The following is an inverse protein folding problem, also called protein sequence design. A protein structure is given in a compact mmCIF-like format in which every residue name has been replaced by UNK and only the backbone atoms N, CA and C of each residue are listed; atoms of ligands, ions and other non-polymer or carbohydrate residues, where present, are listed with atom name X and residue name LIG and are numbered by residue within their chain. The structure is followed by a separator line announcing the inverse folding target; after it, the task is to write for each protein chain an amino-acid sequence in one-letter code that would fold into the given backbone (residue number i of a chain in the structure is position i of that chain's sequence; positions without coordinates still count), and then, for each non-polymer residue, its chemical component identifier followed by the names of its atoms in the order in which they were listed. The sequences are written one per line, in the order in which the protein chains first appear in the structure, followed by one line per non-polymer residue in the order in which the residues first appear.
data_IF_182479639945
#
_entry.id   IF_182479639945
#
_cell.length_a   1.000
_cell.length_b   1.000
_cell.length_c   1.000
_cell.angle_alpha   90.00
_cell.angle_beta   90.00
_cell.angle_gamma   90.00
#
_symmetry.space_group_name_H-M   'P 1'
#
loop_
_entity.id
_entity.type
_entity.pdbx_description
1 polymer ?
#
# COMPACT_ATOMS: atom_id res chain seq x y z
N UNK A 1 -28.19 -14.68 3.58
CA UNK A 1 -28.51 -13.93 2.29
C UNK A 1 -27.31 -12.62 2.09
N UNK A 2 -27.48 -11.82 0.70
CA UNK A 2 -26.03 -10.43 0.55
C UNK A 2 -27.31 -10.10 0.17
N UNK A 3 -27.23 -8.83 1.13
CA UNK A 3 -28.25 -7.52 0.99
C UNK A 3 -27.76 -6.62 -0.09
N UNK A 4 -26.17 -6.39 -0.67
CA UNK A 4 -25.63 -5.76 -1.23
C UNK A 4 -24.10 -5.92 -1.22
N UNK A 5 -23.50 -5.50 -2.35
CA UNK A 5 -22.17 -5.37 -3.07
C UNK A 5 -21.78 -3.92 -3.04
N UNK A 6 -20.71 -3.41 -1.79
CA UNK A 6 -20.16 -2.39 -2.39
C UNK A 6 -19.03 -2.53 -2.43
N UNK A 7 -18.56 -1.34 -3.15
CA UNK A 7 -16.92 -1.07 -4.05
C UNK A 7 -16.00 -0.51 -2.72
N UNK A 8 -15.06 -1.11 -2.41
CA UNK A 8 -14.00 -1.16 -1.25
C UNK A 8 -13.62 0.78 -1.49
N UNK A 9 -13.47 1.48 -2.35
CA UNK A 9 -13.32 3.12 -2.23
C UNK A 9 -14.49 3.93 -1.30
N UNK A 10 -15.92 3.03 -1.96
CA UNK A 10 -17.21 3.85 -1.31
C UNK A 10 -17.30 3.32 0.09
N UNK A 11 -16.97 1.69 0.87
CA UNK A 11 -16.92 1.95 1.90
C UNK A 11 -15.87 2.33 2.53
N UNK A 12 -14.49 2.57 2.32
CA UNK A 12 -13.62 3.62 3.09
C UNK A 12 -14.08 4.95 2.99
N UNK A 13 -14.97 5.51 1.94
CA UNK A 13 -15.11 7.00 2.15
C UNK A 13 -16.48 6.95 3.02
N UNK A 14 -17.45 5.78 3.45
CA UNK A 14 -18.55 5.38 4.44
C UNK A 14 -17.65 5.78 5.98
N UNK A 15 -17.07 4.85 5.73
CA UNK A 15 -16.44 4.86 6.79
C UNK A 15 -15.79 6.25 7.51
N UNK A 16 -15.24 7.16 6.91
CA UNK A 16 -14.48 8.62 6.94
C UNK A 16 -16.02 9.36 7.04
N UNK A 17 -17.13 8.90 6.09
CA UNK A 17 -17.97 9.89 6.51
C UNK A 17 -18.56 9.75 8.04
N UNK A 18 -18.72 8.76 8.38
CA UNK A 18 -19.64 8.97 9.53
C UNK A 18 -19.80 9.51 10.73
N UNK A 19 -18.70 10.57 10.55
CA UNK A 19 -18.16 11.70 11.96
C UNK A 19 -18.50 12.54 11.20
N UNK A 20 -19.35 12.61 10.10
CA UNK A 20 -19.18 14.44 9.33
C UNK A 20 -20.49 14.86 9.40
N UNK A 21 -20.97 16.12 9.64
CA UNK A 21 -22.09 16.93 9.39
C UNK A 21 -21.65 17.44 7.64
N UNK A 22 -23.12 16.76 6.85
CA UNK A 22 -23.12 17.16 5.70
C UNK A 22 -22.58 18.80 4.85
N UNK A 23 -21.47 18.38 4.55
CA UNK A 23 -20.50 19.58 3.43
C UNK A 23 -20.17 18.80 2.34
N UNK A 24 -20.42 19.56 1.11
CA UNK A 24 -20.04 18.84 -0.40
C UNK A 24 -18.59 18.83 0.43
N UNK A 25 -18.12 17.28 0.09
CA UNK A 25 -16.23 16.69 -0.18
C UNK A 25 -16.21 16.37 -1.30
N UNK A 26 -15.28 16.51 -2.09
CA UNK A 26 -14.02 15.80 -2.75
C UNK A 26 -13.11 14.84 -1.73
N UNK A 27 -13.03 13.70 -2.34
CA UNK A 27 -12.67 12.65 -1.50
C UNK A 27 -11.48 11.73 -2.51
N UNK A 28 -10.08 11.87 -2.42
CA UNK A 28 -9.23 10.67 -3.08
C UNK A 28 -9.23 9.78 -1.89
N UNK A 29 -9.36 8.28 -2.65
CA UNK A 29 -8.87 7.70 -1.55
C UNK A 29 -7.99 6.43 -2.46
N UNK A 30 -7.31 6.30 -1.99
CA UNK A 30 -5.66 5.97 -2.32
C UNK A 30 -5.17 4.60 -1.85
N UNK A 31 -5.50 3.87 -2.53
CA UNK A 31 -5.61 2.64 -2.11
C UNK A 31 -4.48 1.60 -2.46
N UNK A 32 -3.28 1.11 -1.99
CA UNK A 32 -2.36 0.36 -1.81
C UNK A 32 -2.15 -1.04 -1.44
N UNK A 33 -2.65 -1.76 -2.06
CA UNK A 33 -2.88 -3.19 -1.80
C UNK A 33 -1.16 -4.37 -1.40
N UNK A 34 -1.38 -5.46 -1.33
CA UNK A 34 -0.35 -6.22 -2.04
C UNK A 34 0.15 -6.56 -3.32
N UNK A 35 -0.91 -6.72 -4.05
CA UNK A 35 -1.42 -6.88 -5.38
C UNK A 35 -1.29 -5.76 -6.15
N UNK A 36 -2.06 -4.99 -5.95
CA UNK A 36 -2.77 -3.82 -6.92
C UNK A 36 -2.58 -2.40 -6.40
N UNK A 37 -2.73 -1.34 -7.30
CA UNK A 37 -3.13 -0.25 -6.85
C UNK A 37 -4.47 0.49 -7.45
N UNK A 38 -4.99 1.12 -6.40
CA UNK A 38 -6.57 1.92 -6.77
C UNK A 38 -6.22 2.74 -6.77
N UNK A 39 -6.69 3.69 -7.50
CA UNK A 39 -6.56 5.45 -6.65
C UNK A 39 -8.82 5.77 -7.46
N UNK A 40 -9.07 6.52 -6.05
CA UNK A 40 -10.69 6.77 -6.88
C UNK A 40 -11.13 8.07 -6.20
N UNK A 41 -11.95 8.76 -7.67
CA UNK A 41 -12.19 10.89 -6.90
C UNK A 41 -13.22 10.38 -6.96
N UNK A 42 -14.00 10.77 -5.13
CA UNK A 42 -15.01 10.42 -5.01
C UNK A 42 -15.59 11.99 -4.53
N UNK A 43 -17.21 12.27 -5.09
CA UNK A 43 -17.65 13.50 -4.23
C UNK A 43 -19.08 12.94 -2.77
N UNK A 44 -18.71 13.27 -2.07
CA UNK A 44 -19.59 13.07 -0.82
C UNK A 44 -20.93 14.46 -0.72
N UNK A 45 -22.01 14.27 -0.82
CA UNK A 45 -22.68 15.43 -1.38
C UNK A 45 -24.39 14.62 -0.25
N UNK A 46 -25.18 15.41 0.54
CA UNK A 46 -26.23 15.16 1.03
C UNK A 46 -26.64 13.47 1.13
N UNK A 47 -25.31 12.74 1.94
CA UNK A 47 -25.17 11.52 2.36
C UNK A 47 -25.29 10.43 1.51
N UNK A 48 -24.84 11.02 0.30
CA UNK A 48 -24.81 9.90 -1.33
C UNK A 48 -22.73 10.75 -1.31
N UNK A 49 -22.85 9.42 -1.64
CA UNK A 49 -21.22 9.24 -2.31
C UNK A 49 -21.31 8.98 -4.11
N UNK A 50 -20.91 9.61 -4.71
CA UNK A 50 -20.76 9.63 -6.16
C UNK A 50 -19.12 9.55 -6.85
N UNK A 51 -18.84 8.32 -6.79
CA UNK A 51 -17.49 8.02 -7.77
C UNK A 51 -17.37 8.72 -9.20
N UNK A 52 -16.66 9.96 -9.15
CA UNK A 52 -16.43 10.76 -10.07
C UNK A 52 -15.58 9.86 -11.09
N UNK A 53 -14.06 9.31 -10.89
CA UNK A 53 -13.67 8.66 -11.61
C UNK A 53 -12.82 7.55 -11.01
N UNK A 54 -11.75 7.01 -11.58
CA UNK A 54 -11.50 5.29 -11.22
C UNK A 54 -10.28 5.32 -11.87
N UNK A 55 -8.99 4.77 -11.35
CA UNK A 55 -7.48 4.13 -12.39
C UNK A 55 -7.10 3.36 -11.38
N UNK A 56 -5.57 2.97 -11.67
CA UNK A 56 -4.94 1.98 -11.07
C UNK A 56 -3.86 1.29 -12.10
N UNK A 57 -3.18 0.64 -11.06
CA UNK A 57 -2.16 -0.46 -12.00
C UNK A 57 -2.36 -1.73 -11.01
N UNK A 58 -2.61 -2.97 -11.83
CA UNK A 58 -2.87 -3.83 -11.73
C UNK A 58 -1.85 -4.72 -11.39
N UNK A 59 -0.43 -4.52 -11.36
CA UNK A 59 0.66 -5.12 -11.06
C UNK A 59 1.61 -3.74 -10.24
N UNK A 60 0.44 -3.79 -9.54
CA UNK A 60 1.74 -2.22 -8.33
C UNK A 60 1.16 -2.78 -6.61
N UNK A 61 1.83 -3.36 -6.06
CA UNK A 61 1.23 -3.78 -4.86
C UNK A 61 2.19 -4.30 -3.77
N UNK A 62 2.02 -4.27 -2.48
CA UNK A 62 3.39 -4.47 -1.68
C UNK A 62 4.21 -6.20 -1.89
N UNK A 63 3.43 -6.67 -2.89
CA UNK A 63 4.31 -8.02 -3.21
C UNK A 63 5.79 -7.13 -4.23
N UNK A 64 5.25 -6.32 -4.86
CA UNK A 64 6.65 -6.27 -5.95
C UNK A 64 7.72 -4.91 -5.10
N UNK A 65 6.90 -3.93 -3.74
CA UNK A 65 8.60 -3.53 -2.45
C UNK A 65 9.31 -5.03 -2.14
N UNK A 66 8.23 -5.97 -2.15
CA UNK A 66 8.81 -7.39 -0.94
C UNK A 66 10.00 -7.69 -2.35
N UNK A 67 9.24 -7.97 -3.73
CA UNK A 67 10.06 -8.32 -4.84
C UNK A 67 11.79 -7.16 -4.67
N UNK A 68 11.62 -6.53 -4.47
CA UNK A 68 13.00 -5.57 -4.34
C UNK A 68 14.02 -5.98 -3.17
N UNK A 69 13.37 -6.02 -2.39
CA UNK A 69 14.00 -6.56 -1.12
C UNK A 69 14.82 -7.92 -1.71
N UNK A 70 13.83 -8.69 -2.11
CA UNK A 70 14.43 -10.06 -2.36
C UNK A 70 15.54 -10.29 -3.29
N UNK A 71 15.48 -9.35 -4.36
CA UNK A 71 16.23 -9.19 -5.27
C UNK A 71 17.47 -9.04 -4.84
N UNK A 72 17.75 -7.54 -4.62
CA UNK A 72 18.93 -6.68 -3.51
C UNK A 72 19.51 -8.08 -2.27
N UNK A 73 18.37 -8.61 -1.63
CA UNK A 73 19.28 -10.18 -0.32
C UNK A 73 20.50 -10.77 -1.59
N UNK A 74 19.17 -11.36 -2.88
CA UNK A 74 19.97 -12.14 -3.82
C UNK A 74 21.17 -12.20 -4.20
N UNK A 75 21.26 -10.90 -4.62
CA UNK A 75 22.65 -10.07 -5.50
C UNK A 75 23.52 -9.71 -4.55
N UNK A 76 23.62 -9.38 -3.49
CA UNK A 76 24.36 -9.19 -2.42
C UNK A 76 24.97 -10.74 -2.17
N UNK A 77 24.19 -11.99 -2.21
CA UNK A 77 24.64 -13.13 -1.57
C UNK A 77 25.27 -13.69 -2.88
N UNK A 78 24.65 -13.12 -4.19
CA UNK A 78 25.77 -13.76 -5.26
C UNK A 78 26.95 -13.19 -5.36
N UNK A 79 26.94 -12.21 -4.97
CA UNK A 79 27.84 -11.28 -5.23
C UNK A 79 29.32 -11.63 -4.40
N UNK A 80 28.68 -12.15 -3.09
CA UNK A 80 29.81 -12.57 -1.72
C UNK A 80 29.90 -14.73 -2.11
N UNK A 81 28.86 -15.29 -2.40
CA UNK A 81 29.26 -16.21 -2.14
C UNK A 81 29.03 -17.11 -3.51
N UNK A 82 28.82 -16.36 -4.42
CA UNK A 82 28.61 -17.42 -6.16
C UNK A 82 27.20 -17.81 -6.28
N UNK A 83 26.07 -17.79 -5.43
CA UNK A 83 25.10 -18.58 -5.42
C UNK A 83 24.00 -17.58 -5.33
N UNK A 84 23.28 -17.95 -6.54
CA UNK A 84 21.64 -17.05 -6.50
C UNK A 84 20.76 -17.53 -5.81
N UNK A 85 20.11 -17.17 -4.68
CA UNK A 85 19.19 -17.97 -3.73
C UNK A 85 17.86 -18.05 -4.45
N UNK A 86 17.34 -17.49 -5.67
CA UNK A 86 16.46 -16.99 -6.59
C UNK A 86 16.02 -18.95 -7.05
N UNK A 87 17.36 -19.20 -7.57
CA UNK A 87 17.31 -20.67 -7.72
C UNK A 87 16.69 -21.85 -7.25
N UNK A 88 16.87 -21.96 -5.91
CA UNK A 88 16.25 -22.77 -4.82
C UNK A 88 14.84 -22.47 -4.46
N UNK A 89 14.03 -23.00 -4.48
CA UNK A 89 12.81 -22.72 -4.15
C UNK A 89 12.26 -22.47 -2.51
N UNK A 90 13.41 -23.62 -1.86
CA UNK A 90 12.79 -23.45 -0.68
C UNK A 90 14.06 -21.88 0.53
N UNK A 91 15.05 -21.66 -0.62
CA UNK A 91 15.46 -20.07 -0.05
C UNK A 91 14.91 -18.88 -0.50
N UNK A 92 14.33 -19.59 -1.66
CA UNK A 92 13.15 -18.05 -2.18
C UNK A 92 12.21 -17.90 -1.61
N UNK A 93 11.57 -19.39 -1.02
CA UNK A 93 10.20 -19.32 0.19
C UNK A 93 10.76 -18.20 1.52
N UNK A 94 12.27 -18.48 1.83
CA UNK A 94 12.47 -18.08 3.12
C UNK A 94 12.66 -16.39 2.66
N UNK A 95 13.37 -16.32 2.08
CA UNK A 95 13.68 -14.78 1.17
C UNK A 95 12.36 -14.15 1.00
N UNK A 96 11.07 -14.41 1.05
CA UNK A 96 9.82 -13.94 0.65
C UNK A 96 9.43 -13.22 1.82
N UNK A 97 9.48 -14.01 2.97
CA UNK A 97 9.10 -13.96 4.36
C UNK A 97 10.09 -12.96 5.07
N UNK A 98 11.77 -13.22 4.60
CA UNK A 98 12.09 -12.41 5.41
C UNK A 98 12.04 -10.59 4.52
N UNK A 99 11.85 -10.79 2.95
CA UNK A 99 11.54 -9.56 2.43
C UNK A 99 10.27 -8.36 3.00
N UNK A 100 8.67 -9.70 3.24
CA UNK A 100 8.18 -8.85 3.73
C UNK A 100 8.27 -8.49 5.57
N UNK A 101 8.61 -8.94 6.22
CA UNK A 101 8.90 -8.97 7.60
C UNK A 101 9.92 -7.74 7.64
N UNK A 102 10.74 -7.50 6.46
CA UNK A 102 11.21 -6.35 6.78
C UNK A 102 11.19 -4.91 6.07
N UNK A 103 10.26 -5.13 4.91
CA UNK A 103 9.45 -4.10 4.81
C UNK A 103 8.38 -3.50 5.68
N UNK A 104 7.91 -4.42 6.28
CA UNK A 104 6.88 -3.50 7.57
C UNK A 104 7.54 -3.18 8.33
N UNK A 105 8.97 -4.00 8.99
CA UNK A 105 9.72 -3.44 9.66
C UNK A 105 10.52 -1.91 9.78
N UNK A 106 10.72 -1.67 8.81
CA UNK A 106 11.19 -0.58 8.00
C UNK A 106 9.85 0.63 7.87
N UNK A 107 9.13 0.28 8.65
CA UNK A 107 7.78 1.34 8.22
C UNK A 107 8.06 2.13 9.04
N UNK A 108 8.36 1.31 10.50
CA UNK A 108 8.76 2.19 11.68
C UNK A 108 10.03 2.18 12.55
N UNK A 109 10.70 1.81 11.85
CA UNK A 109 12.11 1.53 11.98
C UNK A 109 13.18 2.51 11.03
N UNK A 110 14.71 2.68 11.30
CA UNK A 110 15.59 3.47 10.89
C UNK A 110 16.32 1.98 10.50
N UNK A 111 16.55 0.50 10.88
CA UNK A 111 17.03 -0.50 10.33
C UNK A 111 15.90 -1.32 10.64
N UNK A 112 16.90 -2.60 9.84
CA UNK A 112 16.35 -4.12 10.41
C UNK A 112 17.24 -5.00 9.73
N UNK A 113 17.25 -6.44 10.57
CA UNK A 113 18.57 -7.25 10.39
C UNK A 113 18.44 -8.00 9.49
N UNK A 114 17.93 -8.51 8.90
CA UNK A 114 17.81 -9.89 7.95
C UNK A 114 18.68 -11.36 8.23
N UNK A 115 18.49 -11.95 9.17
CA UNK A 115 19.27 -13.26 9.31
C UNK A 115 18.02 -14.37 9.19
N UNK A 116 18.83 -14.86 8.06
CA UNK A 116 18.64 -16.49 7.08
C UNK A 116 19.60 -17.69 7.58
N UNK A 117 19.42 -18.21 9.07
CA UNK A 117 20.79 -19.35 9.45
C UNK A 117 20.40 -20.47 8.19
N UNK A 118 21.49 -21.04 7.86
CA UNK A 118 21.15 -22.32 6.92
C UNK A 118 20.48 -22.07 5.60
N UNK A 119 20.51 -21.06 4.82
CA UNK A 119 19.89 -21.03 3.26
C UNK A 119 20.26 -21.76 2.61
N UNK A 120 21.37 -22.08 2.55
CA UNK A 120 22.29 -23.32 1.33
C UNK A 120 23.42 -24.00 1.78
N UNK A 121 23.63 -24.49 0.96
CA UNK A 121 24.97 -25.05 1.47
C UNK A 121 25.76 -24.98 0.12
N UNK A 122 27.51 -25.22 -0.27
CA UNK A 122 28.10 -25.66 -0.59
C UNK A 122 29.14 -26.48 -0.33
N UNK A 123 30.20 -26.98 -1.20
CA UNK A 123 31.18 -27.74 -0.90
C UNK A 123 31.94 -27.43 0.18
N UNK A 124 32.27 -26.13 0.96
CA UNK A 124 32.70 -25.82 1.78
C UNK A 124 31.83 -25.89 3.14
N UNK A 125 30.47 -26.09 3.08
CA UNK A 125 29.63 -26.06 4.16
C UNK A 125 28.02 -24.74 3.93
N UNK A 126 27.63 -25.11 5.30
CA UNK A 126 26.58 -24.43 5.19
C UNK A 126 26.47 -22.76 5.15
N UNK A 127 25.91 -22.31 4.66
CA UNK A 127 25.62 -20.71 4.09
C UNK A 127 24.43 -19.98 4.84
N UNK A 128 24.93 -18.81 5.42
CA UNK A 128 24.07 -18.17 6.10
C UNK A 128 23.99 -16.54 5.39
N UNK A 129 22.43 -15.95 5.57
CA UNK A 129 22.25 -14.82 5.02
C UNK A 129 22.20 -13.69 6.72
N UNK A 130 23.19 -12.68 6.61
CA UNK A 130 23.18 -11.87 7.69
C UNK A 130 23.55 -10.52 7.08
N UNK A 131 22.36 -9.67 6.84
CA UNK A 131 22.57 -8.14 6.21
C UNK A 131 21.82 -7.68 7.15
N UNK A 132 22.15 -6.09 7.16
CA UNK A 132 21.34 -5.11 7.53
C UNK A 132 20.94 -4.00 6.78
N UNK A 133 19.44 -4.26 6.60
CA UNK A 133 18.81 -3.34 5.51
C UNK A 133 18.12 -2.02 6.07
N UNK A 134 19.11 -0.80 5.73
CA UNK A 134 18.57 0.58 6.54
C UNK A 134 16.86 1.06 5.24
N UNK A 135 16.20 1.71 6.12
CA UNK A 135 15.15 2.48 5.58
C UNK A 135 15.46 3.51 4.63
N UNK A 136 16.91 3.97 4.52
CA UNK A 136 17.49 5.10 3.29
C UNK A 136 17.34 3.89 1.45
N UNK A 137 18.27 3.11 2.23
CA UNK A 137 18.41 1.64 1.06
C UNK A 137 16.92 1.06 0.79
N UNK A 138 16.44 1.20 1.15
CA UNK A 138 15.13 0.40 1.14
C UNK A 138 14.17 1.41 0.18
N UNK A 139 14.35 2.45 1.21
CA UNK A 139 13.27 3.83 -0.29
C UNK A 139 13.80 3.79 -1.73
N UNK A 140 15.11 3.75 -1.87
CA UNK A 140 15.82 3.43 -2.90
C UNK A 140 16.19 3.06 -3.73
N UNK A 141 15.73 1.08 -3.18
CA UNK A 141 15.24 0.55 -4.07
C UNK A 141 13.16 0.65 -4.38
N UNK A 142 12.90 1.09 -3.91
CA UNK A 142 11.40 0.99 -4.59
C UNK A 142 10.99 2.74 -4.79
N UNK A 143 11.65 3.22 -4.96
CA UNK A 143 11.15 5.24 -5.60
C UNK A 143 10.42 4.79 -6.80
N UNK A 144 11.00 3.90 -7.91
CA UNK A 144 10.29 3.76 -9.19
C UNK A 144 8.83 3.40 -9.13
N UNK A 145 8.20 2.35 -7.89
CA UNK A 145 7.32 1.84 -7.65
C UNK A 145 6.47 2.66 -7.31
N UNK A 146 6.95 3.76 -6.06
CA UNK A 146 5.87 4.92 -5.67
C UNK A 146 5.84 5.74 -6.77
N UNK A 147 6.72 6.17 -7.82
CA UNK A 147 6.43 7.25 -8.69
C UNK A 147 5.37 6.48 -9.73
N UNK A 148 5.08 4.93 -10.23
CA UNK A 148 4.41 4.94 -11.14
C UNK A 148 2.83 4.94 -10.25
N UNK A 149 2.53 4.90 -8.66
CA UNK A 149 1.04 5.24 -8.83
C UNK A 149 0.79 6.73 -8.77
N UNK A 150 1.88 7.64 -9.00
CA UNK A 150 1.67 9.17 -9.25
C UNK A 150 0.50 9.30 -10.64
N UNK A 151 1.01 8.45 -11.68
CA UNK A 151 -0.02 8.74 -13.42
C UNK A 151 -1.20 7.88 -12.76
N UNK A 152 -1.52 7.18 -12.54
CA UNK A 152 -2.53 6.90 -12.34
C UNK A 152 -3.80 7.82 -11.56
N UNK A 153 -2.71 8.53 -10.53
CA UNK A 153 -3.35 9.65 -9.39
C UNK A 153 -3.60 11.29 -10.67
N UNK A 154 -2.72 11.13 -10.86
CA UNK A 154 -3.20 12.45 -11.88
C UNK A 154 -4.29 12.19 -12.90
N UNK A 155 -4.11 10.98 -13.83
CA UNK A 155 -5.08 10.92 -14.92
C UNK A 155 -6.87 10.93 -13.76
N UNK A 156 -6.53 9.91 -12.88
CA UNK A 156 -8.33 9.53 -12.27
C UNK A 156 -8.61 11.63 -11.37
N UNK A 157 -7.67 12.11 -11.40
CA UNK A 157 -8.18 13.69 -11.16
C UNK A 157 -8.83 14.31 -12.41
N UNK A 158 -7.57 14.56 -13.81
CA UNK A 158 -8.04 14.68 -15.43
C UNK A 158 -9.58 14.46 -15.10
N UNK A 159 -9.59 12.81 -15.09
CA UNK A 159 -11.32 12.40 -15.81
C UNK A 159 -12.32 13.04 -14.60
N UNK A 160 -11.67 13.06 -13.58
CA UNK A 160 -12.88 13.98 -12.57
C UNK A 160 -12.86 15.46 -12.71
N UNK A 161 -12.72 15.73 -13.92
CA UNK A 161 -12.11 17.12 -13.81
C UNK A 161 -11.89 18.23 -12.77
N UNK A 162 -10.67 17.66 -12.25
CA UNK A 162 -10.33 18.63 -10.79
C UNK A 162 -8.81 18.39 -10.75
N UNK A 163 -8.81 20.10 -10.33
CA UNK A 163 -7.57 20.51 -9.77
C UNK A 163 -7.06 19.87 -7.90
N UNK A 164 -5.54 19.16 -7.94
CA UNK A 164 -5.31 18.63 -7.08
C UNK A 164 -5.63 19.77 -5.23
N UNK A 165 -5.53 21.13 -5.74
CA UNK A 165 -6.42 21.61 -4.65
C UNK A 165 -8.01 21.77 -4.16
N UNK A 166 -8.59 21.04 -5.60
CA UNK A 166 -10.14 20.77 -4.93
C UNK A 166 -10.40 19.23 -4.36
N UNK A 167 -9.05 18.84 -4.11
CA UNK A 167 -9.15 17.53 -3.23
C UNK A 167 -9.38 17.94 -1.59
N UNK A 168 -11.03 17.94 -1.27
CA UNK A 168 -10.72 18.00 0.37
C UNK A 168 -9.75 17.13 1.24
N UNK A 169 -10.00 15.77 1.35
CA UNK A 169 -9.44 14.59 1.74
C UNK A 169 -8.16 13.62 1.11
N UNK A 170 -7.76 13.36 1.32
CA UNK A 170 -7.38 11.93 0.87
C UNK A 170 -6.96 10.86 2.23
N UNK A 171 -7.77 9.46 1.31
CA UNK A 171 -7.49 8.49 2.79
C UNK A 171 -7.09 7.86 1.98
N UNK A 172 -6.23 6.63 2.97
CA UNK A 172 -5.14 5.95 2.32
C UNK A 172 -5.62 4.58 3.07
N UNK A 173 -5.78 3.64 1.81
CA UNK A 173 -6.03 2.13 2.10
C UNK A 173 -5.08 1.30 1.77
N UNK A 174 -5.08 0.08 2.28
CA UNK A 174 -3.99 -1.22 2.11
C UNK A 174 -2.88 -1.50 2.93
N UNK A 175 -2.55 -2.11 2.94
CA UNK A 175 -1.16 -1.86 4.32
C UNK A 175 -0.20 -1.35 3.35
N UNK A 176 0.01 -1.17 2.50
CA UNK A 176 1.16 -0.97 2.09
C UNK A 176 1.08 0.99 2.30
N UNK A 177 -0.16 1.73 2.55
CA UNK A 177 0.16 2.99 2.61
C UNK A 177 0.78 2.96 3.97
N UNK A 178 1.27 2.57 5.21
CA UNK A 178 1.93 2.76 5.76
C UNK A 178 3.14 2.94 5.39
N UNK A 179 3.64 2.26 4.41
CA UNK A 179 5.17 3.05 4.43
C UNK A 179 4.69 4.46 4.37
N UNK A 180 6.46 5.10 5.04
CA UNK A 180 6.23 6.83 5.08
C UNK A 180 6.44 7.03 3.39
N UNK A 181 7.38 6.34 2.65
CA UNK A 181 7.52 7.25 2.14
C UNK A 181 6.55 7.22 0.43
N UNK A 182 5.41 6.50 0.93
CA UNK A 182 3.91 6.39 0.27
C UNK A 182 3.34 7.37 0.94
N UNK A 183 3.52 8.01 2.01
CA UNK A 183 2.63 8.78 2.74
C UNK A 183 3.18 10.02 2.47
N UNK A 184 4.49 10.65 2.49
CA UNK A 184 5.32 11.37 1.83
C UNK A 184 5.07 11.85 0.30
N UNK A 185 5.05 10.50 -0.72
CA UNK A 185 4.38 11.05 -2.23
C UNK A 185 2.82 11.70 -2.25
N UNK A 186 1.90 11.11 -1.52
CA UNK A 186 0.76 11.29 -1.36
C UNK A 186 0.53 12.87 -0.88
N UNK A 187 1.37 12.80 0.06
CA UNK A 187 1.11 14.39 0.68
C UNK A 187 1.76 15.43 -0.55
N UNK A 188 3.09 14.99 -0.83
CA UNK A 188 3.32 16.12 -2.42
C UNK A 188 2.29 15.97 -3.56
N UNK A 189 1.75 15.04 -3.95
CA UNK A 189 0.72 14.82 -5.03
C UNK A 189 -0.66 15.49 -4.90
N UNK A 190 -0.83 15.87 -3.65
CA UNK A 190 -2.22 16.54 -3.13
C UNK A 190 -2.14 17.66 -2.89
N UNK A 191 -0.71 17.79 -2.00
CA UNK A 191 -0.42 18.99 -1.38
C UNK A 191 -1.17 19.26 -0.05
N UNK A 192 -1.58 18.23 0.45
CA UNK A 192 -2.08 17.99 2.00
C UNK A 192 -1.90 17.03 2.89
N UNK A 193 -1.65 16.60 4.06
CA UNK A 193 -1.57 15.61 4.57
C UNK A 193 -2.94 14.44 4.23
N UNK A 194 -2.42 13.26 3.87
CA UNK A 194 -3.49 11.73 4.25
C UNK A 194 -4.46 11.86 5.70
N UNK A 195 -5.87 11.31 5.62
CA UNK A 195 -6.36 11.30 6.49
C UNK A 195 -5.80 10.44 7.55
N UNK A 196 -5.94 10.73 9.03
CA UNK A 196 -5.27 9.73 9.99
C UNK A 196 -5.91 9.24 10.96
N UNK A 197 -7.47 9.48 10.57
CA UNK A 197 -8.48 8.74 11.47
C UNK A 197 -8.94 7.68 11.33
N UNK A 198 -8.76 7.04 10.52
CA UNK A 198 -8.75 5.51 10.24
C UNK A 198 -7.49 4.92 9.35
N UNK A 199 -8.04 3.34 10.29
CA UNK A 199 -6.95 2.11 10.19
C UNK A 199 -6.91 1.61 8.55
N UNK A 200 -5.98 2.07 7.55
CA UNK A 200 -5.63 1.51 6.45
C UNK A 200 -6.30 -0.12 6.17
N UNK A 201 -6.09 -0.90 7.11
CA UNK A 201 -6.14 -2.10 7.19
C UNK A 201 -7.93 -2.93 6.99
N UNK A 202 -8.33 -1.73 7.68
CA UNK A 202 -9.73 -2.07 8.08
C UNK A 202 -10.59 -1.22 8.21
N UNK A 203 -10.57 -0.18 7.56
CA UNK A 203 -11.29 0.62 6.79
C UNK A 203 -12.36 0.14 5.82
N UNK A 204 -12.25 -0.38 4.57
CA UNK A 204 -12.96 -1.12 4.01
C UNK A 204 -14.14 -2.21 4.73
N UNK A 205 -13.64 -2.72 5.67
CA UNK A 205 -14.56 -3.80 6.62
C UNK A 205 -15.59 -2.84 7.24
N UNK A 206 -14.83 -1.74 7.88
CA UNK A 206 -15.66 -1.21 8.75
C UNK A 206 -16.82 -0.30 7.76
N UNK A 207 -16.50 0.52 6.86
CA UNK A 207 -17.48 0.75 6.09
C UNK A 207 -18.37 -0.37 5.24
N UNK A 208 -17.99 -1.39 5.00
CA UNK A 208 -18.81 -2.46 5.11
C UNK A 208 -19.77 -2.74 5.71
N UNK A 209 -19.60 -2.33 7.07
CA UNK A 209 -20.35 -2.82 8.49
C UNK A 209 -21.39 -1.34 8.39
N UNK A 210 -20.64 -0.95 8.46
CA UNK A 210 -21.51 0.63 8.25
C UNK A 210 -22.76 0.73 7.39
N UNK A 211 -22.39 0.12 6.00
CA UNK A 211 -24.35 0.31 5.24
C UNK A 211 -24.56 -0.77 5.39
N UNK A 212 -23.88 -2.23 5.80
CA UNK A 212 -24.93 -3.08 6.64
C UNK A 212 -26.11 -2.88 8.11
N UNK A 213 -25.30 -1.92 8.89
CA UNK A 213 -26.69 -1.13 9.39
C UNK A 213 -27.34 0.03 8.90
N UNK A 214 -26.90 0.53 8.26
CA UNK A 214 -27.93 1.35 7.48
C UNK A 214 -28.92 0.24 6.38
N UNK A 215 -28.65 -0.59 5.84
CA UNK A 215 -29.46 -1.05 5.19
C UNK A 215 -30.25 -2.29 6.40
N UNK A 216 -29.98 -2.38 7.93
CA UNK A 216 -31.03 -2.78 8.47
C UNK A 216 -31.51 -2.02 9.73
N UNK A 217 -31.68 -0.72 8.88
CA UNK A 217 -32.72 0.33 9.67
C UNK A 217 -31.70 0.37 11.26
N UNK A 218 -30.58 0.31 11.11
CA UNK A 218 -29.65 0.39 12.79
C UNK A 218 -29.22 1.44 13.19
N UNK A 219 -28.32 2.31 12.22
CA UNK A 219 -27.99 3.22 11.56
C UNK A 219 -28.48 4.07 10.93
#
# INVERSE_FOLDING_TARGET
EVLRIVNEPTAAALAYGLSRETSSEKIAVYDLGGGTFDISILELGDGVFEVKSTNGDTHLGGDDFDQKIIDWIADEFQDAEGIDLRQDPMALQRLKEAGEKAKCELSSSGTTEIHLPFVTADQTGPKHVQMTLTKAKFEQLVEDLVERSKGPCIQAMKDAGLSNSEIDEVILVGGSTRMPLVQDAVKELFGKEPHRGVNPDEVVALGAAIQAGVLAGEV
#
